data_IF_009740921427
#
_entry.id   IF_009740921427
#
_cell.length_a   1.000
_cell.length_b   1.000
_cell.length_c   1.000
_cell.angle_alpha   90.00
_cell.angle_beta   90.00
_cell.angle_gamma   90.00
#
_symmetry.space_group_name_H-M   'P 1'
#
loop_
_entity.id
_entity.type
_entity.pdbx_description
1 polymer ?
#
# COMPACT_ATOMS: atom_id res chain seq x y z
N UNK A 1 38.22 -22.07 -0.89
CA UNK A 1 36.31 -22.17 -1.38
C UNK A 1 35.99 -21.17 -0.13
N UNK A 2 35.92 -19.97 -0.55
CA UNK A 2 35.34 -18.53 0.20
C UNK A 2 33.96 -18.32 -0.64
N UNK A 3 33.13 -19.09 0.30
CA UNK A 3 31.64 -18.76 -0.09
C UNK A 3 31.16 -16.93 0.27
N UNK A 4 30.88 -16.25 -0.95
CA UNK A 4 30.63 -15.17 -0.54
C UNK A 4 29.04 -14.86 -0.20
N UNK A 5 28.85 -15.25 0.97
CA UNK A 5 27.52 -14.26 1.07
C UNK A 5 27.30 -13.16 0.60
N UNK A 6 26.41 -13.62 -0.78
CA UNK A 6 25.70 -12.18 -1.69
C UNK A 6 25.15 -11.30 -1.03
N UNK A 7 24.84 -9.92 -1.29
CA UNK A 7 24.23 -9.39 -0.47
C UNK A 7 22.68 -9.22 -0.50
N UNK A 8 22.34 -9.60 0.57
CA UNK A 8 20.86 -10.36 0.06
C UNK A 8 20.15 -9.21 0.02
N UNK A 9 19.90 -8.55 -1.03
CA UNK A 9 19.26 -7.40 -1.85
C UNK A 9 17.90 -8.40 -1.87
N UNK A 10 16.28 -8.08 -2.00
CA UNK A 10 15.47 -9.06 -2.91
C UNK A 10 15.62 -8.25 -3.90
N UNK A 11 15.03 -9.32 -5.27
CA UNK A 11 15.48 -8.67 -6.40
C UNK A 11 14.32 -7.62 -6.89
N UNK A 12 13.10 -7.75 -5.75
CA UNK A 12 12.18 -6.81 -6.22
C UNK A 12 11.85 -6.08 -4.90
N UNK A 13 11.62 -4.21 -5.31
CA UNK A 13 11.49 -3.76 -4.00
C UNK A 13 10.23 -3.91 -3.58
N UNK A 14 10.37 -3.63 -2.10
CA UNK A 14 8.90 -3.44 -1.75
C UNK A 14 7.68 -3.14 -2.27
N UNK A 15 6.63 -2.95 -1.41
CA UNK A 15 5.60 -1.75 -2.05
C UNK A 15 5.74 -0.65 -1.52
N UNK A 16 5.49 0.65 -2.38
CA UNK A 16 5.52 1.89 -2.10
C UNK A 16 4.53 2.28 -0.14
N UNK A 17 5.05 3.12 0.30
CA UNK A 17 4.49 3.63 1.85
C UNK A 17 5.66 3.16 2.71
N UNK A 18 4.95 2.38 4.12
CA UNK A 18 5.84 2.23 5.09
C UNK A 18 6.92 0.92 4.98
N UNK A 19 6.14 -0.42 3.92
CA UNK A 19 7.18 -1.63 4.25
C UNK A 19 8.44 -1.05 2.83
N UNK A 20 8.23 -0.08 1.64
CA UNK A 20 9.21 0.96 0.84
C UNK A 20 10.39 1.27 1.79
N UNK A 21 9.59 2.03 2.32
CA UNK A 21 10.58 2.53 3.41
C UNK A 21 11.62 2.14 4.71
N UNK A 22 11.23 1.18 5.40
CA UNK A 22 11.89 -0.02 6.07
C UNK A 22 12.53 -0.19 5.20
N UNK A 23 12.58 -1.03 3.62
CA UNK A 23 14.24 -1.76 3.35
C UNK A 23 14.92 -0.57 2.56
N UNK A 24 14.44 0.76 2.70
CA UNK A 24 15.27 1.68 1.95
C UNK A 24 16.42 2.37 3.78
N UNK A 25 16.16 1.83 5.09
CA UNK A 25 16.02 2.07 6.35
C UNK A 25 17.64 0.98 6.43
N UNK A 26 16.82 -0.16 6.26
CA UNK A 26 17.39 -1.23 5.72
C UNK A 26 18.90 -1.39 4.80
N UNK A 27 18.95 -0.70 3.59
CA UNK A 27 19.90 -0.46 2.71
C UNK A 27 20.39 0.78 3.19
N UNK A 28 20.10 1.71 3.91
CA UNK A 28 21.08 2.92 4.37
C UNK A 28 21.88 2.42 5.15
N UNK A 29 21.38 1.93 6.11
CA UNK A 29 22.52 1.11 7.50
C UNK A 29 23.35 -0.18 6.99
N UNK A 30 22.80 -1.18 5.82
CA UNK A 30 23.59 -2.35 5.40
C UNK A 30 24.66 -1.86 4.74
N UNK A 31 24.87 -0.39 3.65
CA UNK A 31 25.55 0.07 2.86
C UNK A 31 26.84 0.98 4.19
N UNK A 32 26.12 1.73 5.00
CA UNK A 32 26.78 1.65 5.69
C UNK A 32 27.87 1.39 6.87
N UNK A 33 27.23 0.15 7.35
CA UNK A 33 27.83 -0.65 8.66
C UNK A 33 28.39 -2.04 7.64
N UNK A 34 28.92 -2.20 6.55
CA UNK A 34 28.92 -3.27 5.90
C UNK A 34 29.60 -4.74 6.56
N UNK A 35 30.35 -3.97 7.89
CA UNK A 35 30.99 -5.51 8.77
C UNK A 35 30.47 -5.32 10.31
N UNK A 36 29.12 -4.71 10.46
CA UNK A 36 29.33 -4.24 11.75
C UNK A 36 28.28 -5.77 12.40
N UNK A 37 28.11 -6.16 13.31
CA UNK A 37 27.91 -6.90 14.37
C UNK A 37 26.16 -6.22 14.39
N UNK A 38 25.31 -7.23 14.67
CA UNK A 38 23.92 -6.53 14.84
C UNK A 38 24.07 -6.16 16.44
N UNK A 39 24.11 -5.16 16.79
CA UNK A 39 24.34 -4.64 18.11
C UNK A 39 22.82 -3.61 18.30
N UNK A 40 22.78 -3.87 19.74
CA UNK A 40 21.52 -2.60 20.33
C UNK A 40 21.69 -1.56 19.27
N UNK A 41 22.88 -0.99 19.43
CA UNK A 41 22.77 0.67 18.33
C UNK A 41 22.82 0.66 17.39
N UNK A 42 23.04 -0.34 16.69
CA UNK A 42 22.72 -0.42 15.19
C UNK A 42 21.10 -0.64 14.81
N UNK A 43 20.72 -1.30 15.66
CA UNK A 43 19.40 -1.10 15.41
C UNK A 43 18.79 0.31 16.28
N UNK A 44 18.83 0.26 16.93
CA UNK A 44 18.55 2.43 17.24
C UNK A 44 18.96 3.33 16.01
N UNK A 45 19.57 2.70 15.61
CA UNK A 45 20.40 3.82 14.19
C UNK A 45 19.55 3.61 12.92
N UNK A 46 18.64 2.13 12.53
CA UNK A 46 18.16 1.94 11.82
C UNK A 46 16.81 3.12 12.11
N UNK A 47 15.74 2.27 13.21
CA UNK A 47 14.62 3.03 13.53
C UNK A 47 14.72 4.44 13.36
N UNK A 48 15.62 5.10 14.12
CA UNK A 48 16.07 6.20 14.31
C UNK A 48 15.90 6.85 12.22
N UNK A 49 16.77 6.40 10.99
CA UNK A 49 16.66 6.29 10.24
C UNK A 49 15.23 6.41 9.58
N UNK A 50 14.38 5.62 9.98
CA UNK A 50 13.13 4.53 9.38
C UNK A 50 12.13 5.79 9.55
N UNK A 51 12.17 6.21 10.97
CA UNK A 51 11.17 7.59 11.69
C UNK A 51 11.70 8.71 11.20
N UNK A 52 13.08 9.01 11.07
CA UNK A 52 13.26 10.55 10.35
C UNK A 52 12.66 10.42 8.78
N UNK A 53 12.75 9.54 8.01
CA UNK A 53 12.15 9.67 6.82
C UNK A 53 10.67 9.47 6.30
N UNK A 54 9.83 9.28 7.99
CA UNK A 54 8.60 9.42 7.53
C UNK A 54 8.06 10.80 7.30
N UNK A 55 7.31 11.41 6.34
CA UNK A 55 6.92 12.50 6.25
C UNK A 55 5.93 13.32 7.07
N UNK A 56 5.73 12.86 7.84
CA UNK A 56 4.84 13.09 9.03
C UNK A 56 4.89 11.89 9.92
N UNK A 57 5.65 12.38 11.03
CA UNK A 57 5.15 11.74 12.55
C UNK A 57 3.77 12.21 13.25
N UNK A 58 3.41 12.89 12.93
CA UNK A 58 1.76 13.70 13.77
C UNK A 58 2.42 14.43 14.43
N UNK A 59 3.97 15.13 13.92
CA UNK A 59 4.09 15.98 14.76
C UNK A 59 3.50 17.39 15.16
N UNK A 60 2.99 17.68 14.39
CA UNK A 60 1.99 18.86 14.80
C UNK A 60 0.79 18.44 15.75
N UNK A 61 0.15 16.87 15.36
CA UNK A 61 -0.58 17.17 16.40
C UNK A 61 -0.06 16.06 17.31
N UNK A 62 1.02 15.80 17.71
CA UNK A 62 1.38 15.60 19.07
C UNK A 62 1.42 16.97 19.67
N UNK A 63 2.29 17.94 18.89
CA UNK A 63 2.34 19.38 20.00
C UNK A 63 0.97 19.89 20.15
N UNK A 64 0.24 19.91 19.09
CA UNK A 64 -0.99 20.18 19.74
C UNK A 64 -1.99 19.63 20.67
N UNK A 65 -2.15 18.72 20.62
CA UNK A 65 -2.51 17.49 21.44
C UNK A 65 -1.95 17.17 23.17
N UNK A 66 -0.73 17.40 22.74
CA UNK A 66 -0.04 17.15 23.93
C UNK A 66 1.39 17.51 24.52
N UNK A 67 1.73 18.81 23.78
CA UNK A 67 2.91 19.72 24.36
C UNK A 67 2.03 20.80 24.51
N UNK A 68 1.32 21.75 23.59
CA UNK A 68 0.88 23.48 23.58
C UNK A 68 0.32 23.17 25.16
N UNK A 69 -0.47 22.41 25.71
CA UNK A 69 -1.58 22.10 27.17
C UNK A 69 -0.98 21.06 28.24
N UNK A 70 0.36 21.22 27.99
CA UNK A 70 0.72 20.63 28.91
C UNK A 70 0.88 21.22 30.30
N UNK A 71 1.60 22.18 30.44
CA UNK A 71 1.37 23.49 31.08
C UNK A 71 0.21 23.48 32.23
N UNK A 72 -1.32 23.00 31.58
CA UNK A 72 -2.42 23.48 31.92
C UNK A 72 -3.09 21.69 32.68
N UNK A 73 -1.91 20.76 32.53
CA UNK A 73 -2.26 19.51 32.56
C UNK A 73 -3.27 18.71 31.35
N UNK A 74 -3.78 19.37 30.57
CA UNK A 74 -4.72 19.00 29.84
C UNK A 74 -4.25 18.03 27.87
N UNK A 75 -4.46 17.09 28.89
CA UNK A 75 -3.71 16.11 27.89
C UNK A 75 -4.87 15.55 26.81
N UNK A 76 -4.78 16.10 25.29
CA UNK A 76 -5.85 15.21 24.50
C UNK A 76 -5.55 14.27 24.37
N UNK A 77 -5.52 13.10 24.53
CA UNK A 77 -4.74 11.55 24.10
C UNK A 77 -5.89 10.82 23.48
N UNK A 78 -7.34 11.33 23.83
CA UNK A 78 -8.41 10.36 22.48
C UNK A 78 -8.02 11.15 21.42
N UNK A 79 -7.67 12.67 21.27
CA UNK A 79 -7.55 13.11 20.34
C UNK A 79 -6.54 12.47 19.30
N UNK A 80 -5.72 12.73 19.82
CA UNK A 80 -4.67 12.10 18.91
C UNK A 80 -4.08 10.96 18.53
N UNK A 81 -4.89 10.10 19.82
CA UNK A 81 -4.87 8.71 19.10
C UNK A 81 -5.61 8.51 18.10
N UNK A 82 -6.87 9.51 17.87
CA UNK A 82 -7.56 9.53 16.21
C UNK A 82 -6.67 9.92 15.05
N UNK A 83 -6.07 11.04 15.41
CA UNK A 83 -5.71 11.65 14.54
C UNK A 83 -4.46 10.82 13.80
N UNK A 84 -3.64 10.31 15.15
CA UNK A 84 -1.89 9.81 14.62
C UNK A 84 -2.41 8.57 13.78
N UNK A 85 -1.79 8.92 12.82
CA UNK A 85 -1.67 7.49 11.80
C UNK A 85 -0.80 7.16 11.06
N UNK A 86 0.14 6.46 11.48
CA UNK A 86 1.78 5.60 11.37
C UNK A 86 1.08 5.25 9.94
N UNK A 87 0.61 4.68 9.19
CA UNK A 87 0.09 4.26 8.32
C UNK A 87 -1.09 5.13 7.89
N UNK A 88 -1.19 5.67 6.78
CA UNK A 88 -2.45 6.36 5.83
C UNK A 88 -3.52 5.63 5.51
N UNK A 89 -4.05 4.96 5.76
CA UNK A 89 -5.42 3.87 5.52
C UNK A 89 -6.64 4.66 5.55
N UNK A 90 -6.72 5.93 5.53
CA UNK A 90 -7.96 6.73 5.35
C UNK A 90 -8.89 6.87 4.18
N UNK A 91 -8.22 6.78 2.99
CA UNK A 91 -8.41 6.60 1.75
C UNK A 91 -8.80 5.42 1.33
N UNK A 92 -9.54 4.03 1.02
CA UNK A 92 -9.16 3.15 0.39
C UNK A 92 -10.63 3.06 -0.30
N UNK A 93 -9.75 2.70 -1.65
CA UNK A 93 -10.95 2.70 -2.69
C UNK A 93 -11.54 1.02 -3.23
N UNK A 94 -12.85 0.45 -3.61
CA UNK A 94 -12.84 -0.92 -4.02
C UNK A 94 -12.79 -0.91 -5.49
N UNK A 95 -12.31 -1.71 -6.19
CA UNK A 95 -11.95 -2.06 -6.94
C UNK A 95 -13.16 -4.08 -7.66
N UNK A 96 -13.60 -3.71 -8.41
CA UNK A 96 -13.99 -5.41 -8.74
C UNK A 96 -12.95 -6.09 -9.89
N UNK A 97 -12.55 -6.79 -9.41
CA UNK A 97 -11.45 -7.58 -9.90
C UNK A 97 -11.83 -8.23 -11.09
N UNK A 98 -11.03 -9.11 -12.36
CA UNK A 98 -11.91 -10.21 -13.11
C UNK A 98 -11.04 -11.44 -12.64
N UNK A 99 -11.46 -12.10 -11.45
CA UNK A 99 -10.85 -13.44 -11.44
C UNK A 99 -12.01 -14.46 -11.36
N UNK A 100 -11.76 -15.75 -12.20
CA UNK A 100 -12.59 -16.68 -11.99
C UNK A 100 -13.97 -16.41 -12.63
N UNK A 101 -15.05 -16.60 -11.97
CA UNK A 101 -16.47 -16.81 -12.60
C UNK A 101 -16.83 -15.19 -12.44
N UNK A 102 -16.10 -14.06 -12.32
CA UNK A 102 -16.57 -12.74 -12.07
C UNK A 102 -17.56 -12.03 -13.06
N UNK A 103 -16.42 -12.59 -14.23
CA UNK A 103 -16.57 -12.11 -15.77
C UNK A 103 -18.19 -12.12 -16.18
N UNK A 104 -19.38 -13.44 -15.68
CA UNK A 104 -20.98 -13.17 -15.77
C UNK A 104 -21.24 -12.46 -14.79
N UNK A 105 -20.64 -12.00 -13.72
CA UNK A 105 -21.48 -10.99 -12.46
C UNK A 105 -21.35 -9.64 -13.04
N UNK A 106 -20.05 -9.46 -13.56
CA UNK A 106 -19.50 -8.59 -14.03
C UNK A 106 -20.64 -7.76 -15.03
N UNK A 107 -20.72 -8.99 -15.72
CA UNK A 107 -21.43 -8.51 -17.13
C UNK A 107 -23.24 -8.22 -17.13
N UNK A 108 -23.56 -8.80 -16.06
CA UNK A 108 -24.96 -8.76 -15.31
C UNK A 108 -24.68 -7.73 -14.82
N UNK A 109 -23.69 -6.92 -14.17
CA UNK A 109 -24.05 -5.93 -13.62
C UNK A 109 -23.99 -4.61 -14.74
N UNK A 110 -22.95 -5.00 -16.00
CA UNK A 110 -23.36 -4.25 -16.94
C UNK A 110 -24.88 -3.74 -17.46
N UNK A 111 -25.39 -4.91 -17.61
CA UNK A 111 -26.36 -4.95 -18.45
C UNK A 111 -27.68 -4.49 -17.16
N UNK A 112 -27.62 -5.23 -16.46
CA UNK A 112 -29.19 -4.72 -15.53
C UNK A 112 -28.63 -4.02 -14.12
N UNK A 113 -27.55 -3.28 -13.88
CA UNK A 113 -27.37 -2.80 -13.05
C UNK A 113 -27.01 -3.23 -11.99
N UNK A 114 -26.96 -2.86 -10.66
CA UNK A 114 -26.56 -3.21 -9.68
C UNK A 114 -28.03 -3.65 -8.42
N UNK A 115 -28.11 -4.83 -8.28
CA UNK A 115 -29.41 -5.23 -7.30
C UNK A 115 -28.31 -5.90 -6.25
N UNK A 116 -28.98 -5.98 -4.68
CA UNK A 116 -28.41 -6.46 -3.54
C UNK A 116 -28.19 -7.87 -3.71
N UNK A 117 -28.38 -8.93 -4.89
CA UNK A 117 -28.15 -10.05 -4.76
C UNK A 117 -26.36 -10.24 -5.22
N UNK A 118 -26.70 -9.40 -6.46
CA UNK A 118 -25.82 -9.27 -7.24
C UNK A 118 -24.54 -8.99 -7.03
N UNK A 119 -24.28 -7.50 -5.62
CA UNK A 119 -23.67 -7.21 -5.47
C UNK A 119 -22.88 -7.97 -4.62
N UNK A 120 -23.49 -8.82 -3.30
CA UNK A 120 -23.00 -10.13 -2.55
C UNK A 120 -22.94 -10.63 -3.43
N UNK A 121 -22.96 -11.58 -4.07
CA UNK A 121 -21.91 -12.48 -5.33
C UNK A 121 -21.00 -11.66 -5.42
N UNK A 122 -20.32 -10.59 -6.08
CA UNK A 122 -19.53 -9.21 -6.75
C UNK A 122 -18.86 -9.09 -5.22
N UNK A 123 -19.05 -9.00 -4.15
CA UNK A 123 -18.26 -9.14 -2.71
C UNK A 123 -16.81 -9.73 -2.62
N UNK A 124 -16.92 -11.29 -2.92
CA UNK A 124 -15.58 -12.25 -2.90
C UNK A 124 -14.49 -11.31 -3.98
N UNK A 125 -15.37 -10.67 -4.84
CA UNK A 125 -14.56 -10.42 -5.81
C UNK A 125 -13.92 -8.78 -5.46
N UNK A 126 -13.80 -7.92 -5.07
CA UNK A 126 -13.74 -6.71 -4.33
C UNK A 126 -12.40 -7.07 -4.07
N UNK A 127 -11.36 -5.84 -4.46
CA UNK A 127 -9.75 -5.69 -3.80
C UNK A 127 -9.74 -4.39 -3.30
N UNK A 128 -9.98 -4.15 -2.06
CA UNK A 128 -9.47 -2.80 -1.48
C UNK A 128 -7.94 -2.27 -1.79
N UNK A 129 -7.70 -1.17 -2.33
CA UNK A 129 -6.50 -0.40 -2.63
C UNK A 129 -6.25 0.80 -2.18
N UNK A 130 -5.36 1.70 -1.66
CA UNK A 130 -5.19 2.99 -1.37
C UNK A 130 -5.46 3.71 -2.00
N UNK A 131 -5.70 4.83 -1.99
CA UNK A 131 -6.59 6.07 -2.93
C UNK A 131 -5.09 6.02 -4.26
N UNK A 132 -3.73 6.11 -3.63
CA UNK A 132 -2.92 6.94 -4.58
C UNK A 132 -2.65 5.75 -5.51
N UNK A 133 -2.74 4.48 -5.23
CA UNK A 133 -2.69 3.73 -5.99
C UNK A 133 -4.18 3.07 -6.93
N UNK A 134 -4.96 3.14 -6.56
CA UNK A 134 -6.60 3.73 -7.22
C UNK A 134 -6.45 4.99 -8.45
N UNK A 135 -5.83 5.98 -7.56
CA UNK A 135 -5.96 7.02 -9.16
C UNK A 135 -4.15 6.18 -10.03
N UNK A 136 -3.37 6.05 -9.78
CA UNK A 136 -2.75 5.59 -10.70
C UNK A 136 -3.01 4.79 -11.85
N UNK A 137 -3.98 3.36 -11.05
CA UNK A 137 -4.20 2.65 -11.88
C UNK A 137 -5.60 3.05 -13.21
N UNK A 138 -6.61 4.24 -12.57
CA UNK A 138 -7.53 4.71 -13.28
C UNK A 138 -6.83 6.00 -14.33
N UNK A 139 -6.00 6.21 -14.37
CA UNK A 139 -5.45 6.97 -14.87
C UNK A 139 -4.71 6.20 -16.31
N UNK A 140 -4.41 4.90 -15.92
CA UNK A 140 -3.14 4.35 -16.93
C UNK A 140 -4.67 2.99 -17.61
N UNK A 141 -6.03 3.73 -17.40
CA UNK A 141 -7.00 3.08 -18.05
C UNK A 141 -7.38 1.57 -17.53
N UNK A 142 -6.56 0.86 -17.02
CA UNK A 142 -6.80 -0.65 -15.77
C UNK A 142 -8.32 -1.04 -15.55
N UNK A 143 -8.58 0.50 -14.86
CA UNK A 143 -9.76 -0.12 -14.61
C UNK A 143 -11.25 1.15 -15.27
N UNK A 144 -12.56 0.74 -14.75
CA UNK A 144 -13.38 1.84 -15.03
C UNK A 144 -14.94 1.43 -14.38
N UNK A 145 -15.82 2.92 -14.98
CA UNK A 145 -16.83 2.94 -14.35
C UNK A 145 -17.74 1.84 -14.96
N UNK A 146 -18.74 1.05 -13.70
CA UNK A 146 -19.67 0.01 -14.39
C UNK A 146 -20.73 0.71 -13.41
N UNK A 147 -21.73 1.41 -13.78
CA UNK A 147 -22.75 1.50 -12.95
C UNK A 147 -22.77 2.24 -11.81
N UNK A 148 -21.51 2.81 -11.45
CA UNK A 148 -21.25 3.41 -10.00
C UNK A 148 -19.82 2.80 -9.53
N UNK A 149 -19.44 1.41 -10.18
CA UNK A 149 -18.36 0.34 -9.34
C UNK A 149 -17.40 0.55 -10.58
N UNK A 150 -16.39 0.55 -9.95
CA UNK A 150 -15.09 0.59 -10.76
C UNK A 150 -14.56 -1.43 -10.57
N UNK A 151 -14.37 -1.48 -12.21
CA UNK A 151 -14.04 -2.69 -12.54
C UNK A 151 -12.90 -2.77 -13.07
N UNK A 152 -12.16 -3.69 -12.92
CA UNK A 152 -11.04 -4.41 -14.09
C UNK A 152 -11.76 -4.63 -15.66
N UNK A 153 -10.95 -3.59 -16.57
CA UNK A 153 -11.09 -4.18 -17.55
C UNK A 153 -10.18 -5.05 -18.40
N UNK A 154 -8.95 -5.00 -17.61
CA UNK A 154 -7.74 -5.84 -18.40
C UNK A 154 -7.52 -6.93 -17.90
N UNK A 155 -7.33 -8.28 -17.82
CA UNK A 155 -6.62 -9.52 -17.14
C UNK A 155 -5.62 -9.51 -16.50
N UNK A 156 -4.47 -8.49 -17.08
CA UNK A 156 -3.01 -8.36 -16.63
C UNK A 156 -3.00 -7.93 -14.83
N UNK A 157 -4.00 -6.87 -14.82
CA UNK A 157 -4.01 -6.10 -13.39
C UNK A 157 -3.95 -6.98 -12.02
N UNK A 158 -4.95 -8.13 -12.28
CA UNK A 158 -4.76 -9.01 -11.11
C UNK A 158 -4.39 -10.36 -11.59
N UNK A 159 -3.70 -10.79 -11.01
CA UNK A 159 -2.65 -12.27 -11.26
C UNK A 159 -3.30 -13.23 -9.94
N UNK A 160 -3.95 -14.45 -10.24
CA UNK A 160 -4.17 -15.77 -9.53
C UNK A 160 -2.91 -16.43 -8.62
N UNK A 161 -3.58 -16.23 -7.00
CA UNK A 161 -2.52 -17.24 -6.31
C UNK A 161 -1.61 -15.83 -5.76
N UNK A 162 -1.33 -14.39 -6.76
CA UNK A 162 -0.64 -13.34 -6.24
C UNK A 162 -1.62 -12.09 -5.74
N UNK A 163 -2.64 -11.38 -6.55
CA UNK A 163 -3.37 -10.73 -5.90
C UNK A 163 -3.18 -9.54 -7.18
N UNK A 164 -3.60 -8.74 -6.65
CA UNK A 164 -4.00 -6.82 -7.52
C UNK A 164 -2.50 -6.60 -7.54
N UNK A 165 -1.59 -6.45 -9.16
CA UNK A 165 -0.73 -5.58 -9.09
C UNK A 165 -0.34 -4.47 -8.62
N UNK A 166 0.87 -4.09 -7.40
CA UNK A 166 0.32 -3.07 -7.26
C UNK A 166 1.83 -1.98 -7.49
N UNK A 167 2.44 -2.03 -8.85
CA UNK A 167 3.86 -2.02 -9.16
C UNK A 167 3.32 -1.63 -10.73
N UNK A 168 3.64 -0.51 -11.27
CA UNK A 168 3.47 0.49 -12.76
C UNK A 168 3.68 -0.62 -13.57
N UNK A 169 4.88 -0.83 -13.19
CA UNK A 169 5.60 -1.86 -14.18
C UNK A 169 5.14 -3.58 -14.72
N UNK A 170 4.54 -3.88 -13.68
CA UNK A 170 4.40 -5.13 -13.45
C UNK A 170 2.67 -5.15 -14.50
N UNK A 171 2.34 -4.60 -14.66
CA UNK A 171 1.23 -4.63 -15.36
C UNK A 171 1.12 -3.68 -16.86
N UNK A 172 2.22 -2.74 -16.95
CA UNK A 172 2.63 -2.11 -18.50
C UNK A 172 3.18 -3.15 -19.71
N UNK A 173 3.86 -4.60 -18.76
CA UNK A 173 4.73 -5.13 -19.64
C UNK A 173 3.86 -6.77 -19.80
N UNK A 174 2.73 -6.08 -20.09
CA UNK A 174 1.31 -7.49 -20.74
C UNK A 174 1.60 -7.64 -21.90
N UNK A 175 1.36 -8.68 -22.74
CA UNK A 175 2.17 -8.97 -24.21
C UNK A 175 0.57 -8.04 -25.34
N UNK A 176 0.26 -6.90 -24.63
CA UNK A 176 -0.67 -5.99 -25.54
C UNK A 176 -0.10 -4.90 -26.03
N UNK A 177 0.75 -4.61 -26.10
CA UNK A 177 1.34 -3.56 -27.07
C UNK A 177 2.08 -3.83 -28.31
N UNK A 178 1.13 -4.02 -29.38
CA UNK A 178 1.58 -3.80 -30.97
C UNK A 178 1.63 -2.63 -31.41
#
# INVERSE_FOLDING_TARGET
MSTIWGTVHPPKFSPQGFLRKSQDAGKAILRNYSNADFTPSLYSEYFRYLYSNLNSFGKEEFESCLVNSATDFEFKFRTYAEKFNMIDNRKQMSIIVRYKNSNILIDQLRHTGASKELLRKLQRYIVNVPFYLFNKIREANYIGDVNGYWVQFDDILYKPGIGLLANENEWIMGDGVV
#
